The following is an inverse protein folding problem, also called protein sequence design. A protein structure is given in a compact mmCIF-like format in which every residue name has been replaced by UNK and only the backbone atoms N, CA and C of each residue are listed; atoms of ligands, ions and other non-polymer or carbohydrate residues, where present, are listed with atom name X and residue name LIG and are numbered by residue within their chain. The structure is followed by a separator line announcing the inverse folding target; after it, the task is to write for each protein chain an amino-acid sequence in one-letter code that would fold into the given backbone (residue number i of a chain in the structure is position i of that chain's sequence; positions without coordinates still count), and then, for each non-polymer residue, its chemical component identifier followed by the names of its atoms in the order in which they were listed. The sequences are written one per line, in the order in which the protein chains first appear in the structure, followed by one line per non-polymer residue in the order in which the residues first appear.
data_IF_670539552059
#
_entry.id   IF_670539552059
#
_cell.length_a   1.000
_cell.length_b   1.000
_cell.length_c   1.000
_cell.angle_alpha   90.00
_cell.angle_beta   90.00
_cell.angle_gamma   90.00
#
_symmetry.space_group_name_H-M   'P 1'
#
loop_
_entity.id
_entity.type
_entity.pdbx_description
1 polymer ?
#
# COMPACT_ATOMS: atom_id res chain seq x y z
N UNK A 1 -22.06 -2.62 8.84
CA UNK A 1 -21.25 -2.26 8.49
C UNK A 1 -19.81 -3.06 8.90
N UNK A 2 -19.83 -3.81 9.77
CA UNK A 2 -18.79 -4.08 10.28
C UNK A 2 -17.98 -5.28 9.19
N UNK A 3 -18.55 -5.78 7.87
CA UNK A 3 -18.43 -6.57 7.59
C UNK A 3 -17.78 -6.35 6.19
N UNK A 4 -17.45 -4.95 5.62
CA UNK A 4 -16.61 -4.24 5.06
C UNK A 4 -15.18 -4.17 5.35
N UNK A 5 -15.28 -3.83 6.46
CA UNK A 5 -13.60 -3.42 7.22
C UNK A 5 -12.91 -5.09 7.00
N UNK A 6 -13.59 -6.04 7.33
CA UNK A 6 -13.10 -7.17 7.24
C UNK A 6 -12.58 -7.50 5.83
N UNK A 7 -12.31 -6.62 5.21
CA UNK A 7 -12.48 -7.18 3.62
C UNK A 7 -11.32 -6.21 2.92
N UNK A 8 -11.37 -5.19 3.82
CA UNK A 8 -10.68 -4.24 3.23
C UNK A 8 -9.28 -4.77 3.16
N UNK A 9 -7.99 -4.00 1.78
CA UNK A 9 -7.04 -4.42 2.43
C UNK A 9 -6.01 -3.84 3.00
N UNK A 10 -4.90 -3.81 3.89
CA UNK A 10 -4.28 -3.61 4.35
C UNK A 10 -3.28 -2.43 3.81
N UNK A 11 -2.68 -0.85 4.44
CA UNK A 11 -1.89 -0.02 3.80
C UNK A 11 -1.31 0.24 4.85
N UNK A 12 0.12 -0.22 4.05
CA UNK A 12 1.21 0.28 4.61
C UNK A 12 2.06 1.39 4.02
N UNK A 13 2.65 2.49 4.52
CA UNK A 13 4.07 3.38 4.18
C UNK A 13 5.23 3.27 5.01
N UNK A 14 5.85 3.66 4.28
CA UNK A 14 7.29 4.32 4.77
C UNK A 14 6.93 5.50 5.34
N UNK A 15 7.98 5.87 6.40
CA UNK A 15 7.91 7.27 7.37
C UNK A 15 8.83 7.39 7.78
N UNK A 16 9.35 9.29 7.80
CA UNK A 16 10.73 9.40 8.12
C UNK A 16 11.18 10.69 7.60
N UNK A 17 12.19 10.75 7.50
CA UNK A 17 12.67 12.51 7.37
C UNK A 17 12.34 12.73 6.01
N UNK A 18 12.53 11.98 4.99
CA UNK A 18 12.46 12.57 3.68
C UNK A 18 10.56 13.45 3.62
N UNK A 19 11.09 14.29 2.36
CA UNK A 19 9.60 14.67 1.98
C UNK A 19 9.33 13.78 0.94
N UNK A 20 9.61 12.92 0.20
CA UNK A 20 8.93 11.26 -0.39
C UNK A 20 8.60 10.28 0.73
N UNK A 21 8.80 10.46 2.14
CA UNK A 21 8.68 9.32 3.31
C UNK A 21 7.18 9.79 3.73
N UNK A 22 6.78 11.29 3.77
CA UNK A 22 6.05 11.93 4.16
C UNK A 22 5.01 11.86 3.09
N UNK A 23 5.61 12.16 2.11
CA UNK A 23 4.13 11.62 0.91
C UNK A 23 3.49 10.34 0.67
N UNK A 24 4.90 9.48 0.83
CA UNK A 24 4.23 8.05 0.89
C UNK A 24 3.42 8.02 2.18
N UNK A 25 3.20 8.78 3.39
CA UNK A 25 1.92 8.39 4.49
C UNK A 25 1.00 9.43 4.17
N UNK A 26 1.28 10.15 3.74
CA UNK A 26 -0.09 11.27 3.16
C UNK A 26 -1.02 10.34 2.19
N UNK A 27 -0.42 9.79 1.20
CA UNK A 27 -1.13 8.52 0.38
C UNK A 27 -1.74 7.88 1.26
N UNK A 28 -0.98 7.19 1.78
CA UNK A 28 -1.77 6.02 2.91
C UNK A 28 -2.65 6.78 4.00
N UNK A 29 -2.46 7.43 4.44
CA UNK A 29 -3.88 8.26 5.00
C UNK A 29 -4.81 8.32 4.68
N UNK A 30 -4.60 9.32 3.26
CA UNK A 30 -5.69 9.57 2.00
C UNK A 30 -6.70 8.10 2.01
N UNK A 31 -5.96 6.77 1.62
CA UNK A 31 -6.86 5.98 1.31
C UNK A 31 -7.13 5.01 2.62
N UNK A 32 -7.19 5.10 3.83
CA UNK A 32 -7.29 4.91 5.19
C UNK A 32 -8.84 5.87 5.39
N UNK A 33 -8.62 7.08 5.31
CA UNK A 33 -9.96 8.14 5.17
C UNK A 33 -10.70 7.68 4.06
N UNK A 34 -10.56 7.82 3.10
CA UNK A 34 -11.57 7.04 2.03
C UNK A 34 -12.18 6.24 1.97
N UNK A 35 -11.86 5.45 2.94
CA UNK A 35 -12.16 4.01 3.22
C UNK A 35 -11.74 2.91 2.11
N UNK A 36 -11.25 3.54 1.47
CA UNK A 36 -10.70 2.14 0.29
C UNK A 36 -9.30 1.25 0.63
N UNK A 37 -8.74 1.21 1.97
CA UNK A 37 -7.93 0.55 2.62
C UNK A 37 -8.33 1.01 4.07
N UNK A 38 -7.67 -0.14 4.74
CA UNK A 38 -7.11 -0.19 6.37
C UNK A 38 -5.53 0.17 6.49
N UNK A 39 -5.25 1.74 7.03
CA UNK A 39 -3.84 1.95 7.44
C UNK A 39 -3.50 1.03 8.53
N UNK A 40 -2.27 0.36 8.76
CA UNK A 40 -1.78 -0.59 10.21
C UNK A 40 -0.44 0.44 10.32
N UNK A 41 0.30 -0.19 11.01
CA UNK A 41 1.26 0.46 11.45
C UNK A 41 2.53 -0.54 11.45
N UNK A 42 3.49 0.27 10.05
CA UNK A 42 4.69 -0.42 9.62
C UNK A 42 5.78 0.16 10.76
N UNK A 43 5.92 0.70 11.74
CA UNK A 43 6.77 0.71 12.58
C UNK A 43 7.03 -0.44 13.89
N UNK A 44 5.20 -0.39 13.82
CA UNK A 44 5.38 -2.05 14.51
C UNK A 44 5.56 -3.16 13.93
N UNK A 45 5.35 -3.05 13.16
CA UNK A 45 5.69 -4.76 11.99
C UNK A 45 7.20 -4.51 11.79
N UNK A 46 7.95 -3.78 11.82
CA UNK A 46 9.21 -3.52 11.52
C UNK A 46 10.13 -3.63 12.96
N UNK A 47 9.61 -3.42 14.67
CA UNK A 47 9.67 -3.63 15.90
C UNK A 47 9.31 -5.11 16.27
N UNK A 48 8.58 -5.64 15.59
CA UNK A 48 8.58 -6.64 15.96
C UNK A 48 7.43 -7.05 16.70
N UNK A 49 6.27 -6.05 17.21
CA UNK A 49 5.01 -5.90 17.88
C UNK A 49 4.32 -6.62 17.50
N UNK A 50 3.71 -7.62 18.58
CA UNK A 50 2.82 -8.96 17.90
C UNK A 50 1.92 -8.92 17.60
N UNK A 51 1.07 -7.98 18.13
CA UNK A 51 -0.41 -7.65 17.54
C UNK A 51 -0.22 -7.17 16.49
N UNK A 52 0.78 -6.22 16.27
CA UNK A 52 0.86 -5.72 14.38
C UNK A 52 1.10 -6.38 13.51
N UNK A 53 2.21 -7.68 14.36
CA UNK A 53 3.02 -8.81 13.18
C UNK A 53 1.31 -9.80 12.58
N UNK A 54 0.72 -9.53 13.52
CA UNK A 54 -0.38 -10.36 13.46
C UNK A 54 -1.80 -10.26 12.69
N UNK A 55 -2.29 -8.96 12.94
CA UNK A 55 -2.64 -7.74 11.43
C UNK A 55 -1.85 -8.26 10.32
N UNK A 56 -1.09 -8.23 9.94
CA UNK A 56 0.03 -8.18 8.67
C UNK A 56 -0.13 -9.57 8.09
N UNK A 57 -0.11 -10.55 9.13
CA UNK A 57 -0.28 -12.01 8.92
C UNK A 57 -1.39 -12.13 8.48
N UNK A 58 -2.68 -11.84 8.75
CA UNK A 58 -3.72 -12.08 8.78
C UNK A 58 -4.89 -13.04 7.31
N UNK A 59 -3.53 -12.56 6.42
CA UNK A 59 -4.24 -12.88 4.86
C UNK A 59 -4.97 -12.08 4.53
N UNK A 60 -5.16 -10.67 4.64
CA UNK A 60 -5.85 -9.80 4.18
C UNK A 60 -4.70 -9.26 2.94
N UNK A 61 -5.61 -8.69 1.87
CA UNK A 61 -4.39 -8.38 0.78
C UNK A 61 -4.04 -7.10 1.48
N UNK A 62 -1.91 -6.63 1.05
CA UNK A 62 -1.24 -5.75 1.42
C UNK A 62 -1.33 -4.78 0.30
N UNK A 63 -0.86 -3.82 0.74
CA UNK A 63 -1.16 -2.12 -0.03
C UNK A 63 0.61 -1.93 0.55
N UNK A 64 1.66 -1.53 -0.57
CA UNK A 64 2.87 -1.22 0.18
C UNK A 64 3.57 0.12 -0.61
N UNK A 65 3.05 1.14 0.40
CA UNK A 65 3.97 2.49 -0.29
C UNK A 65 5.52 2.44 0.03
N UNK A 66 6.23 2.68 -0.96
CA UNK A 66 7.57 3.16 -0.21
C UNK A 66 7.83 4.43 -0.83
N UNK A 67 8.49 5.46 -0.31
CA UNK A 67 8.86 6.59 -0.89
C UNK A 67 9.91 6.77 -1.89
N UNK A 68 10.73 5.84 -1.43
CA UNK A 68 12.17 5.76 -2.22
C UNK A 68 12.50 4.27 -2.77
N UNK A 69 13.84 3.82 -3.11
CA UNK A 69 14.50 2.56 -3.17
C UNK A 69 14.76 2.01 -2.58
N UNK A 70 14.99 2.61 -1.23
CA UNK A 70 15.63 1.50 -0.30
C UNK A 70 14.41 1.02 0.58
N UNK A 71 12.98 1.19 0.12
CA UNK A 71 11.95 0.09 0.17
C UNK A 71 11.85 -0.34 1.59
N UNK A 72 11.89 0.63 2.33
CA UNK A 72 11.61 0.11 4.14
C UNK A 72 10.51 -0.66 4.61
N UNK A 73 9.20 -0.29 3.62
CA UNK A 73 8.39 -1.21 3.81
C UNK A 73 8.31 -2.25 3.40
N UNK A 74 8.81 -2.90 2.47
CA UNK A 74 9.17 -4.05 1.48
C UNK A 74 9.61 -5.02 2.70
N UNK A 75 10.86 -4.25 2.86
CA UNK A 75 11.98 -4.72 3.88
C UNK A 75 11.61 -5.20 4.98
N UNK A 76 10.74 -4.57 5.70
CA UNK A 76 9.74 -4.97 6.90
C UNK A 76 9.23 -5.74 7.15
N UNK A 77 8.29 -6.08 5.92
CA UNK A 77 7.18 -7.14 6.15
C UNK A 77 8.04 -8.04 5.55
N UNK A 78 9.55 -8.47 4.92
CA UNK A 78 9.86 -9.21 4.06
C UNK A 78 10.86 -9.81 5.72
N UNK A 79 10.92 -9.44 6.29
CA UNK A 79 11.17 -9.54 7.93
C UNK A 79 10.53 -10.60 8.53
N UNK A 80 9.03 -10.83 8.39
CA UNK A 80 8.05 -11.86 8.74
C UNK A 80 7.33 -12.73 7.85
N UNK A 81 8.51 -12.67 6.40
CA UNK A 81 7.73 -13.68 5.34
C UNK A 81 6.52 -13.10 4.89
N UNK A 82 6.47 -11.47 4.59
CA UNK A 82 5.17 -10.88 4.02
C UNK A 82 5.52 -10.34 2.68
N UNK A 83 4.93 -11.20 1.68
CA UNK A 83 4.76 -9.96 0.48
C UNK A 83 3.75 -9.27 0.21
N UNK A 84 4.00 -7.55 -0.17
CA UNK A 84 2.66 -7.38 -0.41
C UNK A 84 2.05 -7.27 -1.62
N UNK A 85 0.96 -7.78 -2.16
CA UNK A 85 -0.09 -7.62 -3.19
C UNK A 85 0.59 -6.33 -4.21
N UNK A 86 0.33 -5.25 -3.78
CA UNK A 86 0.53 -4.43 -4.36
C UNK A 86 1.64 -3.25 -4.05
N UNK A 87 2.83 -3.20 -4.72
CA UNK A 87 4.04 -2.25 -4.24
C UNK A 87 4.23 -1.30 -4.77
N UNK A 88 4.15 0.24 -4.61
CA UNK A 88 3.83 1.42 -4.85
C UNK A 88 5.81 1.64 -4.63
N UNK A 89 6.37 2.03 -5.87
CA UNK A 89 7.96 2.71 -5.17
C UNK A 89 7.39 4.28 -5.87
N UNK A 90 7.65 4.89 -5.34
CA UNK A 90 6.92 6.60 -5.68
C UNK A 90 7.71 7.26 -6.86
N UNK A 91 9.18 6.88 -6.40
CA UNK A 91 10.31 7.39 -7.42
C UNK A 91 9.87 7.05 -9.09
N UNK A 92 8.62 5.99 -8.96
CA UNK A 92 8.37 5.71 -10.25
C UNK A 92 7.26 6.74 -10.68
N UNK A 93 6.85 7.41 -10.02
CA UNK A 93 5.75 8.34 -10.18
C UNK A 93 6.63 9.79 -10.33
N UNK A 94 7.77 9.96 -10.30
CA UNK A 94 8.68 11.44 -10.59
C UNK A 94 8.63 11.62 -8.74
N UNK A 95 8.16 11.05 -7.90
CA UNK A 95 8.80 11.76 -6.35
C UNK A 95 10.42 11.98 -6.37
N UNK A 96 10.19 12.88 -6.29
CA UNK A 96 11.67 13.31 -5.65
C UNK A 96 12.26 12.91 -3.91
N UNK A 97 13.29 12.11 -3.76
CA UNK A 97 13.67 12.18 -2.31
C UNK A 97 14.42 13.07 -1.63
N UNK A 98 13.59 14.22 -0.89
CA UNK A 98 14.29 15.97 -0.04
C UNK A 98 15.00 15.66 1.12
N UNK A 99 15.82 16.01 1.47
CA UNK A 99 16.05 16.08 3.55
C UNK A 99 15.88 17.25 3.45
N UNK A 100 15.13 17.65 4.94
CA UNK A 100 14.52 18.98 5.26
C UNK A 100 13.66 19.71 4.37
N UNK A 101 13.02 19.18 3.33
CA UNK A 101 11.87 19.78 3.04
C UNK A 101 10.42 19.08 2.93
N UNK A 102 9.46 19.81 3.07
CA UNK A 102 8.21 19.00 3.04
C UNK A 102 7.69 18.95 1.44
N UNK A 103 7.12 17.55 1.53
CA UNK A 103 6.29 16.87 -0.02
C UNK A 103 5.48 18.02 -0.66
N UNK A 104 5.16 18.23 -2.28
CA UNK A 104 4.16 19.21 -2.78
C UNK A 104 3.15 18.19 -2.73
N UNK A 105 2.34 19.27 -2.32
CA UNK A 105 0.50 18.50 -1.54
C UNK A 105 -0.13 18.39 -3.23
N UNK A 106 0.12 18.92 -4.27
CA UNK A 106 -0.55 18.72 -6.07
C UNK A 106 0.09 17.49 -6.36
N UNK A 107 1.37 17.24 -5.69
CA UNK A 107 1.73 15.42 -6.46
C UNK A 107 1.75 14.63 -5.79
N UNK A 108 1.39 14.79 -4.18
CA UNK A 108 0.62 14.27 -3.65
C UNK A 108 -0.59 13.66 -3.46
N UNK A 109 -1.51 14.88 -4.00
CA UNK A 109 -3.00 14.49 -4.58
C UNK A 109 -3.03 13.83 -5.63
N UNK A 110 -2.04 13.90 -6.98
CA UNK A 110 -1.98 13.11 -8.25
C UNK A 110 -1.09 12.15 -7.97
N UNK A 111 -0.14 11.84 -6.80
CA UNK A 111 -0.13 10.30 -6.67
C UNK A 111 -0.79 9.74 -6.35
N UNK A 112 -1.94 10.33 -4.94
CA UNK A 112 -3.16 9.19 -4.68
C UNK A 112 -4.08 8.82 -5.76
N UNK A 113 -4.52 9.94 -7.05
CA UNK A 113 -5.19 9.46 -7.88
C UNK A 113 -4.79 8.08 -8.47
N UNK A 114 -3.38 8.59 -9.15
CA UNK A 114 -3.13 7.22 -9.89
C UNK A 114 -3.05 5.84 -9.30
N UNK A 115 -2.70 5.94 -7.71
CA UNK A 115 -2.64 4.75 -6.99
C UNK A 115 -4.23 4.13 -7.32
N UNK A 116 -5.15 4.94 -6.62
CA UNK A 116 -6.65 4.60 -6.35
C UNK A 116 -7.19 3.68 -7.69
N UNK A 117 -6.34 4.79 -9.06
CA UNK A 117 -7.16 3.92 -9.83
C UNK A 117 -6.25 2.63 -10.54
N UNK A 118 -5.27 2.50 -10.16
CA UNK A 118 -4.33 1.40 -10.39
C UNK A 118 -4.98 -0.26 -9.20
N UNK A 119 -5.33 0.59 -7.88
CA UNK A 119 -6.25 -0.32 -7.10
C UNK A 119 -7.60 -0.69 -7.84
N UNK A 120 -8.30 0.23 -8.24
CA UNK A 120 -9.52 -0.30 -9.06
C UNK A 120 -9.59 -1.10 -9.92
N UNK A 121 -8.44 -0.55 -10.96
CA UNK A 121 -8.04 -2.00 -12.45
C UNK A 121 -7.56 -3.02 -11.78
N UNK A 122 -6.95 -3.31 -10.53
CA UNK A 122 -7.00 -4.38 -10.09
C UNK A 122 -7.40 -5.26 -9.03
N UNK A 123 -8.64 -4.11 -8.97
CA UNK A 123 -9.63 -5.11 -7.96
C UNK A 123 -9.23 -5.65 -6.74
N UNK A 124 -8.46 -4.83 -6.27
CA UNK A 124 -8.09 -4.90 -4.79
C UNK A 124 -9.41 -4.05 -3.94
N UNK A 125 -9.77 -4.90 -2.98
CA UNK A 125 -10.42 -4.44 -1.67
C UNK A 125 -11.68 -3.86 -2.64
N UNK A 126 -12.28 -4.60 -3.31
CA UNK A 126 -13.51 -4.49 -4.19
C UNK A 126 -14.17 -5.59 -3.60
N UNK A 127 -15.16 -5.60 -3.52
CA UNK A 127 -16.35 -6.60 -3.22
C UNK A 127 -15.90 -7.70 -4.42
N UNK A 128 -15.51 -9.04 -4.05
CA UNK A 128 -15.78 -9.68 -5.55
C UNK A 128 -17.09 -10.16 -6.31
N UNK A 129 -17.56 -9.41 -6.93
CA UNK A 129 -18.41 -9.62 -7.94
C UNK A 129 -18.53 -11.27 -7.78
N UNK A 130 -18.96 -12.34 -7.87
CA UNK A 130 -18.82 -13.75 -8.12
C UNK A 130 -19.87 -13.78 -9.62
N UNK A 131 -19.31 -13.67 -10.59
CA UNK A 131 -19.75 -13.63 -11.86
C UNK A 131 -18.41 -14.70 -12.30
N UNK A 132 -18.53 -16.16 -12.10
CA UNK A 132 -18.11 -17.62 -12.99
C UNK A 132 -16.71 -16.75 -13.80
N UNK A 133 -15.55 -16.95 -13.30
CA UNK A 133 -14.60 -17.53 -14.11
C UNK A 133 -13.79 -16.48 -14.65
N UNK A 134 -14.03 -15.08 -14.19
CA UNK A 134 -13.30 -13.86 -14.74
C UNK A 134 -12.45 -13.48 -14.16
N UNK A 135 -12.77 -13.25 -12.26
CA UNK A 135 -11.90 -12.98 -10.91
C UNK A 135 -10.35 -13.61 -11.44
N UNK A 136 -9.98 -15.19 -11.95
CA UNK A 136 -8.67 -16.06 -11.40
C UNK A 136 -8.12 -15.22 -12.60
N UNK A 137 -8.37 -14.86 -13.92
CA UNK A 137 -7.22 -14.19 -14.97
C UNK A 137 -7.02 -12.74 -14.76
N UNK A 138 -7.64 -12.12 -14.00
CA UNK A 138 -7.19 -10.63 -13.68
C UNK A 138 -6.37 -10.40 -12.45
N UNK A 139 -6.15 -11.40 -11.68
CA UNK A 139 -5.82 -11.95 -10.33
C UNK A 139 -3.89 -12.23 -11.18
N UNK A 140 -3.57 -13.24 -12.11
CA UNK A 140 -2.68 -13.77 -12.58
C UNK A 140 -2.00 -12.10 -13.51
N UNK A 141 -2.67 -11.69 -14.27
CA UNK A 141 -2.55 -10.87 -15.20
C UNK A 141 -1.78 -9.41 -14.13
N UNK A 142 -2.82 -9.37 -12.67
CA UNK A 142 -1.88 -8.36 -11.46
C UNK A 142 -0.89 -8.81 -11.29
N UNK A 143 -0.27 -9.79 -10.99
CA UNK A 143 1.10 -10.74 -10.50
C UNK A 143 1.86 -10.40 -11.48
N UNK A 144 1.97 -10.43 -12.93
CA UNK A 144 2.68 -10.52 -14.09
C UNK A 144 3.08 -8.88 -14.03
N UNK A 145 2.16 -8.15 -13.94
CA UNK A 145 2.61 -6.16 -14.05
C UNK A 145 3.56 -6.11 -12.86
N UNK A 146 3.16 -7.13 -11.67
CA UNK A 146 4.48 -6.46 -10.51
C UNK A 146 5.26 -6.86 -10.53
N UNK A 147 5.85 -7.99 -10.83
CA UNK A 147 6.80 -8.74 -11.25
C UNK A 147 7.71 -8.14 -12.71
N UNK A 148 6.85 -7.02 -13.18
CA UNK A 148 8.42 -6.01 -14.39
C UNK A 148 8.75 -5.21 -14.10
#
# INVERSE_FOLDING_TARGET
MTANAINRPLVYSCSGCSSAAQLANHVAVRLDRSGVAEMSCIAGVGGDVASLVKTARSGRPIIALDGCPLVCVKSSLARHGIEPDRHYQLQHYGVRKRQHEDYDPEQAASVLERVKADLQAASIGLPVKTTDGVAEQDSERALTAAAG
#
